data_IF_646843937993
#
_entry.id   IF_646843937993
#
_cell.length_a   1.000
_cell.length_b   1.000
_cell.length_c   1.000
_cell.angle_alpha   90.00
_cell.angle_beta   90.00
_cell.angle_gamma   90.00
#
_symmetry.space_group_name_H-M   'P 1'
#
loop_
_entity.id
_entity.type
_entity.pdbx_description
1 polymer ?
#
# COMPACT_ATOMS: atom_id res chain seq x y z
N UNK A 1 -49.58 27.41 -7.95
CA UNK A 1 -49.77 28.53 -7.04
C UNK A 1 -48.13 29.18 -6.52
N UNK A 2 -47.78 30.15 -6.73
CA UNK A 2 -46.35 30.85 -6.51
C UNK A 2 -45.52 31.11 -7.51
N UNK A 3 -45.72 31.38 -8.48
CA UNK A 3 -44.18 32.58 -8.85
C UNK A 3 -43.26 32.78 -7.54
N UNK A 4 -42.11 33.10 -7.70
CA UNK A 4 -41.41 33.99 -7.39
C UNK A 4 -40.40 34.45 -8.18
N UNK A 5 -40.77 35.37 -8.81
CA UNK A 5 -39.50 36.62 -9.69
C UNK A 5 -38.61 37.14 -8.04
N UNK A 6 -37.13 36.60 -8.66
CA UNK A 6 -36.05 37.47 -7.80
C UNK A 6 -34.21 36.96 -8.24
N UNK A 7 -34.18 38.12 -9.23
CA UNK A 7 -33.05 38.43 -9.26
C UNK A 7 -31.45 38.18 -10.14
N UNK A 8 -31.61 38.50 -11.35
CA UNK A 8 -30.88 38.24 -12.36
C UNK A 8 -28.72 38.22 -11.75
N UNK A 9 -29.03 39.05 -10.50
CA UNK A 9 -27.40 39.19 -9.71
C UNK A 9 -27.12 38.13 -9.16
N UNK A 10 -27.97 36.94 -9.05
CA UNK A 10 -27.18 35.27 -7.97
C UNK A 10 -26.17 34.79 -8.98
N UNK A 11 -26.72 34.59 -10.48
CA UNK A 11 -25.75 34.21 -11.52
C UNK A 11 -24.20 34.29 -11.19
N UNK A 12 -23.87 35.45 -11.47
CA UNK A 12 -22.25 36.10 -11.37
C UNK A 12 -21.89 35.51 -9.83
N UNK A 13 -22.33 35.25 -8.72
CA UNK A 13 -21.30 35.08 -7.56
C UNK A 13 -21.56 33.54 -7.40
N UNK A 14 -22.65 32.47 -8.12
CA UNK A 14 -22.48 31.32 -8.25
C UNK A 14 -21.28 30.86 -9.01
N UNK A 15 -21.06 31.74 -10.52
CA UNK A 15 -19.69 31.29 -11.22
C UNK A 15 -18.45 31.30 -10.48
N UNK A 16 -18.83 32.58 -9.62
CA UNK A 16 -17.24 32.75 -9.40
C UNK A 16 -16.56 31.70 -7.76
N UNK A 17 -17.78 30.92 -7.33
CA UNK A 17 -18.00 29.92 -6.48
C UNK A 17 -17.45 28.95 -7.10
N UNK A 18 -17.85 28.01 -8.13
CA UNK A 18 -17.53 26.86 -8.76
C UNK A 18 -16.05 27.34 -9.39
N UNK A 19 -15.46 28.47 -9.85
CA UNK A 19 -14.27 28.55 -10.48
C UNK A 19 -13.23 28.25 -9.72
N UNK A 20 -13.16 28.97 -8.02
CA UNK A 20 -12.74 28.82 -7.19
C UNK A 20 -12.37 27.27 -6.60
N UNK A 21 -13.37 26.70 -6.40
CA UNK A 21 -13.29 24.87 -6.61
C UNK A 21 -12.85 24.26 -7.36
N UNK A 22 -12.87 24.78 -8.45
CA UNK A 22 -11.63 23.86 -9.75
C UNK A 22 -10.41 24.24 -9.51
N UNK A 23 -10.03 25.68 -9.03
CA UNK A 23 -8.51 25.63 -8.75
C UNK A 23 -7.73 25.32 -7.50
N UNK A 24 -8.54 24.71 -7.01
CA UNK A 24 -8.22 24.09 -5.28
C UNK A 24 -8.07 22.54 -5.68
N UNK A 25 -8.21 21.66 -6.69
CA UNK A 25 -7.72 20.18 -7.31
C UNK A 25 -6.66 19.80 -7.69
N UNK A 26 -5.62 20.60 -7.38
CA UNK A 26 -4.16 19.80 -7.88
C UNK A 26 -3.13 19.79 -5.94
N UNK A 27 -4.07 19.04 -5.18
CA UNK A 27 -2.99 18.76 -4.44
C UNK A 27 -1.94 17.17 -4.63
N UNK A 28 -1.05 17.97 -4.95
CA UNK A 28 0.25 16.58 -4.63
C UNK A 28 0.53 15.10 -4.94
N UNK A 29 0.58 14.93 -5.86
CA UNK A 29 1.92 13.63 -5.51
C UNK A 29 3.05 13.69 -5.08
N UNK A 30 3.05 14.25 -3.85
CA UNK A 30 4.81 14.26 -3.23
C UNK A 30 5.05 12.40 -3.15
N UNK A 31 6.50 12.05 -4.00
CA UNK A 31 6.69 10.85 -3.61
C UNK A 31 7.07 10.67 -2.21
N UNK A 32 6.61 9.43 -1.64
CA UNK A 32 6.76 9.28 -0.67
C UNK A 32 7.76 7.90 -0.04
N UNK A 33 8.94 8.61 0.04
CA UNK A 33 9.94 8.02 0.19
C UNK A 33 10.30 7.82 1.79
N UNK A 34 9.63 8.34 2.56
CA UNK A 34 9.14 8.77 3.94
C UNK A 34 8.56 7.56 4.56
N UNK A 35 6.93 7.45 4.14
CA UNK A 35 6.07 6.67 4.49
C UNK A 35 6.61 5.03 4.19
N UNK A 36 7.10 4.95 2.78
CA UNK A 36 7.97 3.50 2.56
C UNK A 36 8.50 3.37 3.74
N UNK A 37 9.60 4.28 4.57
CA UNK A 37 10.66 3.75 5.13
C UNK A 37 10.02 3.48 6.79
N UNK A 38 9.07 3.93 6.79
CA UNK A 38 8.06 3.75 8.27
C UNK A 38 7.29 2.55 8.13
N UNK A 39 6.70 2.15 6.97
CA UNK A 39 6.08 1.24 7.03
C UNK A 39 7.46 -0.16 6.85
N UNK A 40 8.09 0.03 6.60
CA UNK A 40 9.36 -0.97 6.71
C UNK A 40 9.96 -1.07 8.18
N UNK A 41 9.99 -0.38 8.85
CA UNK A 41 10.73 -0.45 9.99
C UNK A 41 8.98 -0.80 11.68
N UNK A 42 7.98 -0.53 10.79
CA UNK A 42 6.64 -0.76 11.06
C UNK A 42 6.05 -1.84 11.36
N UNK A 43 6.62 -3.29 9.87
CA UNK A 43 6.51 -4.76 9.65
C UNK A 43 7.21 -5.66 10.64
N UNK A 44 8.22 -4.43 11.36
CA UNK A 44 9.56 -5.61 12.36
C UNK A 44 10.72 -5.77 11.23
N UNK A 45 11.36 -4.84 10.01
CA UNK A 45 11.94 -5.21 9.61
C UNK A 45 13.45 -3.80 10.09
N UNK A 46 14.70 -4.86 10.45
CA UNK A 46 15.62 -4.19 11.07
C UNK A 46 17.16 -4.16 10.47
N UNK A 47 16.82 -4.87 8.72
CA UNK A 47 17.32 -4.94 8.49
C UNK A 47 18.17 -3.81 7.18
N UNK A 48 18.72 -4.26 5.95
CA UNK A 48 19.07 -2.99 5.20
C UNK A 48 17.88 -3.27 4.47
N UNK A 49 17.11 -1.77 3.87
CA UNK A 49 16.53 -2.06 3.21
C UNK A 49 16.36 -1.79 2.29
N UNK A 50 16.31 -2.87 0.92
CA UNK A 50 16.24 -3.14 -0.36
C UNK A 50 14.45 -2.99 -0.82
N UNK A 51 14.51 -2.35 -1.74
CA UNK A 51 13.12 -2.38 -2.26
C UNK A 51 12.64 -3.60 -3.42
N UNK A 52 13.89 -4.11 -3.87
CA UNK A 52 13.68 -5.19 -5.11
C UNK A 52 12.92 -6.13 -3.99
N UNK A 53 14.13 -6.60 -3.20
CA UNK A 53 13.77 -8.10 -2.31
C UNK A 53 12.61 -7.53 -1.25
N UNK A 54 12.24 -6.47 -0.71
CA UNK A 54 11.05 -6.25 -0.35
C UNK A 54 9.77 -6.64 -1.49
N UNK A 55 10.20 -5.96 -2.64
CA UNK A 55 8.58 -6.01 -3.52
C UNK A 55 8.71 -7.59 -3.72
N UNK A 56 9.74 -8.26 -4.16
CA UNK A 56 9.78 -9.59 -4.46
C UNK A 56 8.89 -10.80 -3.47
N UNK A 57 9.00 -9.85 -1.77
CA UNK A 57 8.22 -10.90 -0.97
C UNK A 57 7.05 -10.28 -0.77
N UNK A 58 6.73 -9.06 -0.61
CA UNK A 58 5.13 -8.17 -0.68
C UNK A 58 4.59 -9.44 -1.91
N UNK A 59 5.06 -9.56 -3.63
CA UNK A 59 4.42 -9.81 -4.03
C UNK A 59 3.91 -11.53 -3.90
N UNK A 60 5.09 -12.23 -2.98
CA UNK A 60 4.28 -13.60 -2.88
C UNK A 60 3.52 -13.58 -1.66
N UNK A 61 3.15 -12.57 -0.72
CA UNK A 61 2.23 -12.38 -0.21
C UNK A 61 0.55 -11.56 -0.67
N UNK A 62 0.81 -10.95 -1.81
CA UNK A 62 0.03 -10.85 -2.55
C UNK A 62 -0.52 -11.91 -3.43
N UNK A 63 0.31 -12.45 -3.99
CA UNK A 63 -0.34 -13.83 -5.21
C UNK A 63 -1.12 -14.87 -4.26
N UNK A 64 -0.59 -14.95 -2.81
CA UNK A 64 -0.85 -15.69 -1.71
C UNK A 64 -2.66 -15.12 -1.75
N UNK A 65 -2.72 -14.36 -1.16
CA UNK A 65 -3.88 -13.06 -0.46
C UNK A 65 -5.12 -13.22 -2.41
N UNK A 66 -4.60 -13.20 -2.99
CA UNK A 66 -5.54 -13.58 -4.39
C UNK A 66 -5.97 -14.74 -4.78
N UNK A 67 -5.57 -15.57 -4.26
CA UNK A 67 -5.63 -17.29 -4.02
C UNK A 67 -7.02 -17.60 -2.66
N UNK A 68 -6.75 -16.90 -1.66
CA UNK A 68 -7.34 -16.98 -0.52
C UNK A 68 -8.43 -16.00 -0.01
N UNK A 69 -8.50 -14.86 -0.92
CA UNK A 69 -9.36 -14.35 -0.31
C UNK A 69 -9.61 -13.70 0.98
N UNK A 70 -8.94 -14.06 2.28
CA UNK A 70 -9.47 -13.88 3.04
C UNK A 70 -8.29 -12.12 3.62
N UNK A 71 -8.91 -11.13 4.40
CA UNK A 71 -8.50 -9.97 4.90
C UNK A 71 -7.02 -9.95 5.05
N UNK A 72 -6.76 -10.77 5.94
CA UNK A 72 -6.28 -11.21 7.09
C UNK A 72 -4.65 -11.77 6.33
N UNK A 73 -5.10 -12.60 5.73
CA UNK A 73 -3.99 -13.41 4.82
C UNK A 73 -2.42 -12.38 4.38
N UNK A 74 -3.07 -11.18 3.90
CA UNK A 74 -1.59 -10.81 2.98
C UNK A 74 -0.96 -9.55 4.21
N UNK A 75 -1.77 -9.14 5.45
CA UNK A 75 -1.17 -8.68 6.68
C UNK A 75 -0.11 -9.34 7.43
N UNK A 76 -1.06 -10.61 7.77
CA UNK A 76 -0.22 -11.70 8.20
C UNK A 76 0.70 -12.12 7.49
N UNK A 77 0.82 -12.29 6.67
CA UNK A 77 1.75 -12.84 5.33
C UNK A 77 3.63 -11.90 5.73
N UNK A 78 2.79 -10.31 5.87
CA UNK A 78 4.08 -9.40 5.59
C UNK A 78 4.57 -9.32 6.94
N UNK A 79 4.15 -9.75 8.13
CA UNK A 79 4.32 -9.42 9.46
C UNK A 79 5.57 -10.06 10.25
N UNK A 80 6.15 -9.23 11.21
CA UNK A 80 7.53 -10.05 11.36
C UNK A 80 8.52 -9.84 10.49
N UNK A 81 8.58 -8.89 9.68
CA UNK A 81 9.38 -8.70 8.52
C UNK A 81 9.14 -10.15 7.38
N UNK A 82 8.08 -10.88 7.10
CA UNK A 82 8.08 -12.03 6.53
C UNK A 82 8.73 -13.27 7.19
N UNK A 83 9.34 -13.09 8.60
CA UNK A 83 9.83 -14.40 9.41
C UNK A 83 8.50 -14.67 10.29
N UNK A 84 7.26 -15.47 9.49
CA UNK A 84 6.46 -16.13 10.44
C UNK A 84 5.96 -17.68 9.28
N UNK A 85 4.93 -18.17 9.66
CA UNK A 85 4.64 -19.59 9.41
C UNK A 85 3.66 -19.50 7.91
N UNK A 86 2.66 -18.02 7.83
CA UNK A 86 1.98 -17.30 6.95
C UNK A 86 2.83 -17.31 5.99
N UNK A 87 4.17 -16.80 5.47
CA UNK A 87 5.06 -16.38 4.45
C UNK A 87 5.49 -17.89 3.65
N UNK A 88 5.74 -18.95 5.09
CA UNK A 88 6.14 -20.44 4.26
C UNK A 88 5.00 -20.71 3.73
N UNK A 89 3.35 -21.00 4.12
CA UNK A 89 2.70 -21.47 3.83
C UNK A 89 2.49 -20.79 2.43
N UNK A 90 2.50 -19.62 2.17
CA UNK A 90 2.03 -19.12 1.29
C UNK A 90 2.85 -19.49 -0.30
N UNK A 91 4.53 -19.54 0.10
CA UNK A 91 5.65 -20.00 -0.67
C UNK A 91 4.98 -21.27 -1.26
N UNK A 92 4.45 -22.22 -0.33
CA UNK A 92 4.13 -23.78 -0.76
C UNK A 92 2.81 -23.66 -1.79
N UNK A 93 1.64 -23.08 -1.58
CA UNK A 93 0.41 -23.10 -1.73
C UNK A 93 0.35 -22.47 -3.32
N UNK A 94 1.67 -21.60 -3.17
CA UNK A 94 2.12 -20.84 -4.70
C UNK A 94 3.48 -21.75 -5.54
N UNK A 95 3.58 -22.67 -5.34
CA UNK A 95 4.34 -23.83 -5.45
C UNK A 95 5.80 -23.31 -5.92
N UNK A 96 6.18 -22.54 -5.21
CA UNK A 96 7.38 -21.75 -5.38
C UNK A 96 8.51 -22.34 -4.31
N UNK A 97 8.02 -23.49 -4.01
CA UNK A 97 9.24 -24.38 -3.08
C UNK A 97 10.65 -24.28 -4.19
N UNK A 98 10.82 -24.20 -5.20
CA UNK A 98 11.85 -24.05 -5.76
C UNK A 98 13.24 -22.95 -5.32
N UNK A 99 12.33 -21.92 -5.35
CA UNK A 99 12.77 -20.73 -4.76
C UNK A 99 12.82 -20.37 -3.12
N UNK A 100 12.51 -21.19 -2.30
CA UNK A 100 12.06 -20.81 -0.98
C UNK A 100 13.48 -20.48 -0.42
N UNK A 101 14.92 -20.98 -1.08
CA UNK A 101 16.24 -20.52 0.11
C UNK A 101 16.41 -19.33 -0.73
N UNK A 102 16.09 -18.86 -1.73
CA UNK A 102 16.55 -17.64 -2.68
C UNK A 102 15.43 -16.40 -1.48
N UNK A 103 13.98 -17.11 -1.41
CA UNK A 103 13.22 -15.92 -0.38
C UNK A 103 13.58 -15.83 1.09
N UNK A 104 13.80 -16.69 1.64
CA UNK A 104 14.38 -16.77 2.91
C UNK A 104 15.88 -15.81 3.23
N UNK A 105 16.75 -16.19 1.76
CA UNK A 105 17.71 -15.28 2.03
C UNK A 105 17.80 -13.76 2.28
N UNK A 106 16.28 -13.07 1.04
CA UNK A 106 15.97 -12.59 0.58
C UNK A 106 15.11 -11.51 2.19
N UNK A 107 14.77 -12.46 3.03
CA UNK A 107 13.99 -12.40 4.18
C UNK A 107 14.95 -12.11 5.38
N UNK A 108 15.97 -12.77 5.45
CA UNK A 108 17.17 -12.86 6.42
C UNK A 108 17.87 -11.35 6.30
N UNK A 109 17.70 -10.94 5.00
CA UNK A 109 18.63 -10.09 4.52
C UNK A 109 17.92 -8.42 5.21
N UNK A 110 16.68 -8.41 5.62
CA UNK A 110 14.92 -7.59 5.00
C UNK A 110 14.62 -7.54 6.60
N UNK A 111 15.08 -8.68 7.54
CA UNK A 111 14.62 -8.89 8.76
C UNK A 111 16.29 -8.53 9.61
N UNK A 112 17.46 -8.24 9.32
CA UNK A 112 18.51 -8.05 10.08
C UNK A 112 19.18 -8.43 11.09
N UNK A 113 20.03 -8.88 11.83
CA UNK A 113 20.97 -9.09 13.22
C UNK A 113 19.59 -8.47 14.18
N UNK A 114 19.13 -8.84 15.09
CA UNK A 114 18.53 -8.66 16.36
C UNK A 114 19.54 -8.30 17.44
#
# INVERSE_FOLDING_TARGET
MVEPSISKKKMHLSVLLWSVAALTLAADAETDVGALKRSFSDLGCMGVYDKAKFARLDRVCEECYQLFRESDVHTSCRSNCFKNDIFTQCVDVLLLRKDQQRLDGMVDILYGKR
#
